data_IF_686504176426
#
_entry.id   IF_686504176426
#
_cell.length_a   1.000
_cell.length_b   1.000
_cell.length_c   1.000
_cell.angle_alpha   90.00
_cell.angle_beta   90.00
_cell.angle_gamma   90.00
#
_symmetry.space_group_name_H-M   'P 1'
#
loop_
_entity.id
_entity.type
_entity.pdbx_description
1 polymer ?
#
# COMPACT_ATOMS: atom_id res chain seq x y z
N UNK A 1 -6.86 8.52 4.25
CA UNK A 1 -8.25 8.91 4.51
C UNK A 1 -8.71 10.58 5.11
N UNK A 2 -7.05 11.01 5.65
CA UNK A 2 -7.08 12.26 5.92
C UNK A 2 -7.75 13.46 4.76
N UNK A 3 -8.03 12.98 3.76
CA UNK A 3 -8.07 14.13 2.80
C UNK A 3 -9.37 14.17 1.71
N UNK A 4 -10.30 13.35 2.61
CA UNK A 4 -11.44 12.99 1.71
C UNK A 4 -12.79 14.06 2.91
N UNK A 5 -12.67 14.97 3.46
CA UNK A 5 -13.40 15.40 3.51
C UNK A 5 -13.14 16.89 3.13
N UNK A 6 -14.00 17.94 2.70
CA UNK A 6 -14.09 19.45 2.43
C UNK A 6 -13.29 20.31 2.79
N UNK A 7 -12.55 20.08 4.43
CA UNK A 7 -11.51 20.78 4.97
C UNK A 7 -9.91 20.13 4.78
N UNK A 8 -10.00 19.23 3.62
CA UNK A 8 -8.68 18.65 2.82
C UNK A 8 -7.72 19.82 2.52
N UNK A 9 -8.39 20.67 1.62
CA UNK A 9 -7.42 21.88 0.73
C UNK A 9 -6.75 22.71 2.08
N UNK A 10 -7.50 22.78 3.20
CA UNK A 10 -6.92 23.68 4.43
C UNK A 10 -5.94 23.12 5.72
N UNK A 11 -6.16 21.41 5.15
CA UNK A 11 -5.34 21.32 5.76
C UNK A 11 -4.02 20.85 4.94
N UNK A 12 -3.73 20.84 4.14
CA UNK A 12 -3.14 20.98 3.00
C UNK A 12 -2.22 22.07 2.81
N UNK A 13 -2.25 23.40 2.74
CA UNK A 13 -2.10 24.79 2.24
C UNK A 13 -2.37 25.66 3.40
N UNK A 14 -3.03 24.76 4.19
CA UNK A 14 -3.62 26.14 5.79
C UNK A 14 -4.72 26.92 5.14
N UNK A 15 -5.45 27.13 6.26
CA UNK A 15 -6.49 27.80 6.73
C UNK A 15 -6.86 29.14 6.09
N UNK A 16 -7.48 29.60 5.66
CA UNK A 16 -7.57 31.27 5.01
C UNK A 16 -7.84 32.10 6.13
N UNK A 17 -6.98 33.19 5.98
CA UNK A 17 -7.29 34.26 7.35
C UNK A 17 -9.21 34.35 7.82
N UNK A 18 -8.59 34.29 9.38
CA UNK A 18 -9.72 34.58 10.71
C UNK A 18 -10.86 32.79 10.49
N UNK A 19 -9.74 32.08 10.09
CA UNK A 19 -10.00 30.91 10.15
C UNK A 19 -9.87 30.20 11.34
N UNK A 20 -9.98 28.92 12.28
CA UNK A 20 -9.28 27.96 13.38
C UNK A 20 -8.32 27.69 12.33
N UNK A 21 -7.02 27.72 13.04
CA UNK A 21 -5.61 26.77 12.22
C UNK A 21 -5.28 28.00 11.25
N UNK A 22 -4.83 29.16 11.07
CA UNK A 22 -4.56 30.00 10.11
C UNK A 22 -3.31 30.17 10.56
N UNK A 23 -2.63 30.18 11.96
CA UNK A 23 -1.41 30.63 12.35
C UNK A 23 -0.45 29.18 12.13
N UNK A 24 -1.10 28.17 12.20
CA UNK A 24 -0.39 26.75 12.00
C UNK A 24 0.02 26.72 10.63
N UNK A 25 -0.37 26.95 9.60
CA UNK A 25 0.32 26.78 8.30
C UNK A 25 -0.38 25.37 7.65
N UNK A 26 -0.27 25.08 6.35
CA UNK A 26 -0.66 23.66 5.80
C UNK A 26 0.50 22.54 6.24
N UNK A 27 -0.30 21.48 6.59
CA UNK A 27 0.71 20.41 6.67
C UNK A 27 1.60 19.82 5.96
N UNK A 28 1.09 19.79 4.47
CA UNK A 28 1.80 19.40 3.37
C UNK A 28 2.92 20.65 2.90
N UNK A 29 2.28 22.23 2.77
CA UNK A 29 2.92 23.11 2.51
C UNK A 29 4.53 23.26 3.37
N UNK A 30 4.08 22.92 4.84
CA UNK A 30 5.52 23.33 5.82
C UNK A 30 6.35 21.86 5.78
N UNK A 31 5.51 20.87 5.40
CA UNK A 31 6.95 19.99 5.47
C UNK A 31 7.87 20.15 4.07
N UNK A 32 7.02 20.18 2.75
CA UNK A 32 8.08 20.46 2.07
C UNK A 32 8.60 21.55 2.26
N UNK A 33 7.98 22.64 2.79
CA UNK A 33 9.52 24.35 2.62
C UNK A 33 10.50 23.69 3.43
N UNK A 34 10.28 22.64 4.56
CA UNK A 34 11.62 22.33 5.42
C UNK A 34 12.18 21.06 4.65
N UNK A 35 11.68 20.54 3.65
CA UNK A 35 12.13 19.72 3.15
C UNK A 35 12.01 19.25 1.84
N UNK A 36 12.60 20.35 0.64
CA UNK A 36 12.22 20.44 -0.46
C UNK A 36 12.70 19.01 -1.42
N UNK A 37 13.51 18.37 -0.73
CA UNK A 37 14.10 17.38 -1.77
C UNK A 37 13.05 16.08 -0.65
N UNK A 38 12.04 16.06 -1.39
CA UNK A 38 11.23 14.31 -1.12
C UNK A 38 10.57 13.86 -1.83
N UNK A 39 9.97 12.74 -0.93
CA UNK A 39 8.80 11.72 -1.80
C UNK A 39 7.67 11.97 -1.26
N UNK A 40 6.30 12.16 -1.94
CA UNK A 40 5.35 12.54 -1.23
C UNK A 40 4.39 11.51 -1.94
N UNK A 41 3.79 10.90 -0.88
CA UNK A 41 2.64 9.79 -1.47
C UNK A 41 1.45 10.38 -0.66
N UNK A 42 0.59 10.18 -1.95
CA UNK A 42 -1.15 10.45 -1.86
C UNK A 42 -1.65 8.86 -2.47
N UNK A 43 -2.06 8.38 -1.14
CA UNK A 43 -2.35 6.86 -0.96
C UNK A 43 -3.84 6.90 -1.10
N UNK A 44 -5.12 5.98 -1.79
CA UNK A 44 -5.81 5.73 -2.38
C UNK A 44 -6.42 7.25 -3.33
N UNK A 45 -5.80 7.83 -3.62
CA UNK A 45 -6.19 9.56 -4.46
C UNK A 45 -7.57 9.44 -5.15
N UNK A 46 -8.07 8.09 -5.66
CA UNK A 46 -9.59 8.38 -6.29
C UNK A 46 -10.68 9.07 -4.81
N UNK A 47 -10.20 8.43 -3.47
CA UNK A 47 -11.17 9.02 -2.43
C UNK A 47 -11.00 10.65 -1.98
N UNK A 48 -10.32 11.28 -2.60
CA UNK A 48 -9.60 12.06 -2.03
C UNK A 48 -10.61 13.42 -3.04
N UNK A 49 -11.26 14.59 -1.74
CA UNK A 49 -12.00 15.64 -2.33
C UNK A 49 -11.55 16.18 -3.67
N UNK A 50 -12.73 16.78 -4.34
CA UNK A 50 -12.11 17.30 -5.66
C UNK A 50 -11.50 18.36 -5.87
N UNK A 51 -11.28 19.32 -4.36
CA UNK A 51 -10.70 20.43 -4.48
C UNK A 51 -8.84 20.31 -4.25
N UNK A 52 -9.28 18.48 -3.67
CA UNK A 52 -7.28 18.23 -3.25
C UNK A 52 -6.64 18.18 -5.06
N UNK A 53 -7.34 17.61 -5.94
CA UNK A 53 -7.19 17.55 -7.58
C UNK A 53 -6.93 18.72 -7.80
N UNK A 54 -7.61 19.76 -7.87
CA UNK A 54 -7.14 21.24 -8.53
C UNK A 54 -6.01 21.84 -7.32
N UNK A 55 -5.41 21.35 -6.42
CA UNK A 55 -4.38 21.97 -5.79
C UNK A 55 -3.35 20.92 -6.32
N UNK A 56 -3.09 19.55 -6.47
CA UNK A 56 -2.53 18.31 -7.47
C UNK A 56 -2.28 19.13 -9.02
N UNK A 57 -3.02 19.43 -9.31
CA UNK A 57 -2.82 19.65 -10.89
C UNK A 57 -2.12 21.48 -11.10
N UNK A 58 -1.88 22.08 -9.92
CA UNK A 58 -1.07 23.48 -9.68
C UNK A 58 -0.08 23.10 -9.30
N UNK A 59 0.27 22.14 -8.42
CA UNK A 59 1.68 21.97 -8.30
C UNK A 59 2.56 20.72 -9.85
N UNK A 60 1.80 20.12 -10.19
CA UNK A 60 2.13 19.26 -11.69
C UNK A 60 1.96 20.23 -12.80
N UNK A 61 1.76 21.59 -12.58
CA UNK A 61 1.47 22.18 -13.88
C UNK A 61 2.75 23.25 -13.63
N UNK A 62 2.74 23.87 -12.49
CA UNK A 62 3.18 25.15 -11.87
C UNK A 62 4.84 24.77 -11.21
N UNK A 63 4.79 23.68 -10.54
CA UNK A 63 6.16 23.31 -9.89
C UNK A 63 5.99 24.21 -8.30
N UNK A 64 4.78 24.91 -8.12
CA UNK A 64 4.83 24.99 -6.92
C UNK A 64 3.69 25.90 -6.77
N UNK A 65 3.35 26.03 -5.13
CA UNK A 65 1.48 26.39 -4.61
C UNK A 65 1.71 27.57 -3.91
N UNK A 66 0.98 28.04 -3.38
CA UNK A 66 1.00 29.20 -2.71
C UNK A 66 -0.25 28.59 -1.64
N UNK A 67 0.86 28.92 0.03
CA UNK A 67 -0.14 28.66 0.81
C UNK A 67 -0.96 30.04 1.23
N UNK A 68 -2.22 29.73 2.18
CA UNK A 68 -2.56 30.35 3.30
C UNK A 68 -2.27 31.68 4.04
N UNK A 69 -0.55 31.72 3.97
CA UNK A 69 -0.13 32.75 4.48
C UNK A 69 0.50 33.58 3.43
N UNK A 70 0.29 33.10 2.07
CA UNK A 70 1.14 33.86 0.72
C UNK A 70 2.38 33.35 0.12
N UNK A 71 2.93 32.36 1.17
CA UNK A 71 4.38 31.39 1.27
C UNK A 71 4.39 30.95 0.21
N UNK A 72 5.18 30.99 -1.23
CA UNK A 72 5.46 30.26 -2.54
C UNK A 72 5.91 28.50 -1.76
N UNK A 73 5.31 27.81 -1.99
CA UNK A 73 6.06 26.34 -1.76
C UNK A 73 6.51 25.92 -3.24
N UNK A 74 7.52 25.33 -3.26
CA UNK A 74 8.26 25.21 -4.47
C UNK A 74 8.44 23.37 -4.35
N UNK A 75 7.63 22.75 -5.52
CA UNK A 75 7.77 21.60 -5.40
C UNK A 75 8.41 20.66 -6.46
N UNK A 76 9.14 21.51 -7.54
CA UNK A 76 10.17 20.72 -8.45
C UNK A 76 11.25 19.78 -8.02
N UNK A 77 11.60 19.96 -7.13
CA UNK A 77 12.32 18.37 -6.68
C UNK A 77 11.76 17.54 -5.36
N UNK A 78 10.41 17.72 -5.63
CA UNK A 78 9.51 16.69 -5.27
C UNK A 78 9.32 15.56 -6.03
N UNK A 79 9.83 14.27 -5.40
CA UNK A 79 8.81 13.01 -6.10
C UNK A 79 7.59 12.90 -5.94
N UNK A 80 5.77 13.25 -6.37
CA UNK A 80 4.96 12.42 -6.18
C UNK A 80 4.40 11.16 -6.80
N UNK A 81 4.18 10.13 -6.10
CA UNK A 81 3.51 9.11 -6.24
C UNK A 81 2.05 9.24 -5.73
N UNK A 82 1.33 9.07 -6.19
CA UNK A 82 -0.34 8.57 -5.98
C UNK A 82 -0.62 7.32 -6.17
N UNK A 83 -1.09 6.77 -5.19
CA UNK A 83 -2.12 5.29 -5.49
C UNK A 83 -3.29 5.01 -5.17
N UNK A 84 -3.72 4.20 -6.19
CA UNK A 84 -5.52 4.06 -6.62
C UNK A 84 -5.70 2.56 -6.32
N UNK A 85 -7.02 2.40 -6.52
CA UNK A 85 -7.60 1.22 -6.70
C UNK A 85 -8.70 0.99 -7.65
N UNK A 86 -8.52 1.93 -8.34
CA UNK A 86 -9.21 2.12 -9.78
C UNK A 86 -8.69 0.99 -10.84
N UNK A 87 -10.47 0.67 -11.33
CA UNK A 87 -10.52 -0.72 -12.27
C UNK A 87 -9.72 -2.26 -11.56
N UNK A 88 -9.71 -2.36 -9.97
CA UNK A 88 -9.66 -3.36 -9.41
C UNK A 88 -10.15 -3.87 -9.49
N UNK A 89 -11.59 -4.16 -10.05
CA UNK A 89 -12.98 -5.05 -10.91
C UNK A 89 -11.96 -5.97 -11.91
N UNK A 90 -11.61 -5.25 -12.61
CA UNK A 90 -10.93 -5.73 -13.96
C UNK A 90 -9.96 -6.54 -14.23
N UNK A 91 -9.18 -6.45 -12.71
CA UNK A 91 -8.08 -6.88 -12.24
C UNK A 91 -8.32 -8.79 -12.09
N UNK A 92 -9.92 -8.91 -10.78
CA UNK A 92 -9.82 -9.61 -10.62
C UNK A 92 -10.69 -10.56 -11.12
N UNK A 93 -11.61 -10.22 -12.31
CA UNK A 93 -12.51 -10.80 -12.50
C UNK A 93 -12.89 -10.32 -14.82
N UNK A 94 -11.85 -10.34 -14.78
CA UNK A 94 -11.31 -9.98 -16.39
C UNK A 94 -12.83 -10.84 -16.87
N UNK A 95 -13.29 -10.20 -17.70
CA UNK A 95 -14.78 -10.05 -18.54
C UNK A 95 -13.85 -11.56 -19.46
N UNK A 96 -14.83 -12.37 -19.47
CA UNK A 96 -14.49 -13.81 -20.49
C UNK A 96 -15.22 -13.47 -21.69
N UNK A 97 -14.71 -12.83 -22.88
CA UNK A 97 -15.15 -12.56 -23.93
C UNK A 97 -15.06 -13.92 -25.05
N UNK A 98 -15.75 -14.72 -24.87
CA UNK A 98 -15.66 -15.75 -25.87
C UNK A 98 -14.68 -17.18 -25.47
N UNK A 99 -14.75 -17.88 -26.49
CA UNK A 99 -13.86 -19.22 -26.24
C UNK A 99 -12.59 -19.23 -26.81
N UNK A 100 -11.32 -18.65 -26.09
CA UNK A 100 -9.66 -18.64 -26.68
C UNK A 100 -9.03 -19.70 -25.53
N UNK A 101 -8.11 -20.65 -26.51
CA UNK A 101 -7.17 -21.27 -25.94
C UNK A 101 -6.23 -20.35 -24.80
N UNK A 102 -5.03 -21.03 -24.26
CA UNK A 102 -3.81 -20.33 -23.48
C UNK A 102 -3.59 -19.35 -23.94
N UNK A 103 -4.27 -18.07 -23.65
CA UNK A 103 -3.65 -17.18 -23.82
C UNK A 103 -2.69 -16.63 -23.24
N UNK A 104 -1.31 -16.51 -24.04
CA UNK A 104 -0.04 -16.02 -23.53
C UNK A 104 -0.61 -14.90 -22.51
N UNK A 105 0.26 -15.35 -21.36
CA UNK A 105 0.60 -14.14 -20.39
C UNK A 105 0.53 -12.76 -20.39
N UNK A 106 1.07 -12.56 -21.24
CA UNK A 106 1.53 -10.81 -21.91
C UNK A 106 0.17 -10.26 -22.29
N UNK A 107 -0.97 -11.23 -23.54
CA UNK A 107 -2.01 -10.63 -23.67
C UNK A 107 -2.83 -10.52 -22.87
N UNK A 108 -2.99 -11.22 -21.68
CA UNK A 108 -3.53 -11.16 -20.69
C UNK A 108 -3.36 -10.02 -20.02
N UNK A 109 -2.31 -9.57 -19.11
CA UNK A 109 -1.74 -8.40 -18.76
C UNK A 109 -1.85 -7.12 -19.62
N UNK A 110 -2.16 -7.23 -21.14
CA UNK A 110 -2.36 -5.97 -21.69
C UNK A 110 -3.73 -5.64 -21.97
N UNK A 111 -5.07 -6.90 -21.55
CA UNK A 111 -6.25 -6.61 -21.66
C UNK A 111 -6.22 -5.88 -20.55
N UNK A 112 -5.81 -6.58 -19.07
CA UNK A 112 -6.39 -6.39 -17.99
C UNK A 112 -5.92 -4.93 -17.86
N UNK A 113 -4.37 -4.85 -18.33
CA UNK A 113 -3.85 -3.19 -18.25
C UNK A 113 -5.05 -2.07 -19.10
N UNK A 114 -5.29 -2.69 -20.25
CA UNK A 114 -6.26 -1.67 -21.08
C UNK A 114 -8.02 -1.21 -20.12
N UNK A 115 -8.31 -2.24 -19.50
CA UNK A 115 -9.43 -2.14 -18.56
C UNK A 115 -9.53 -1.39 -17.80
N UNK A 116 -8.24 -1.62 -16.92
CA UNK A 116 -7.66 -0.39 -15.62
C UNK A 116 -7.55 0.52 -16.04
N UNK A 117 -6.81 1.08 -17.45
CA UNK A 117 -6.65 2.78 -17.83
C UNK A 117 -7.96 2.87 -18.86
N UNK A 118 -8.91 2.34 -19.09
CA UNK A 118 -9.87 2.67 -19.00
C UNK A 118 -11.00 3.16 -18.16
N UNK A 119 -10.61 2.60 -16.77
CA UNK A 119 -11.40 3.18 -15.56
C UNK A 119 -10.88 3.79 -15.01
N UNK A 120 -9.40 4.31 -15.12
CA UNK A 120 -9.22 5.34 -14.81
C UNK A 120 -9.04 6.82 -15.42
N UNK A 121 -9.55 6.30 -16.76
CA UNK A 121 -9.90 8.01 -17.51
C UNK A 121 -11.27 8.00 -17.08
N UNK A 122 -11.77 7.36 -16.78
CA UNK A 122 -13.34 7.56 -16.24
C UNK A 122 -13.29 8.25 -15.32
N UNK A 123 -12.35 7.50 -14.25
CA UNK A 123 -12.33 8.39 -13.13
C UNK A 123 -12.04 9.31 -13.02
N UNK A 124 -10.60 9.75 -13.65
CA UNK A 124 -9.96 11.32 -13.35
C UNK A 124 -9.92 12.00 -14.55
N UNK A 125 -9.90 13.23 -14.14
CA UNK A 125 -10.30 14.50 -16.23
C UNK A 125 -9.00 14.38 -16.94
N UNK A 126 -9.46 14.64 -17.57
CA UNK A 126 -8.07 14.22 -19.09
C UNK A 126 -6.84 14.99 -18.82
N UNK A 127 -7.25 16.40 -18.00
CA UNK A 127 -6.10 17.74 -17.87
C UNK A 127 -5.14 16.88 -16.57
N UNK A 128 -5.70 15.85 -15.54
CA UNK A 128 -4.95 15.34 -14.24
C UNK A 128 -4.36 14.46 -15.07
N UNK A 129 -4.47 13.63 -16.07
CA UNK A 129 -4.06 12.60 -16.33
C UNK A 129 -2.77 12.90 -17.28
N UNK A 130 -3.15 13.75 -18.20
CA UNK A 130 -2.20 14.57 -18.89
C UNK A 130 -0.64 15.00 -17.94
N UNK A 131 -1.10 15.21 -16.82
CA UNK A 131 0.16 16.04 -16.11
C UNK A 131 0.85 14.89 -14.98
N UNK A 132 0.86 13.70 -15.59
CA UNK A 132 1.15 12.55 -14.67
C UNK A 132 2.28 12.13 -15.77
N UNK A 133 3.99 11.80 -15.02
CA UNK A 133 4.52 11.38 -16.63
C UNK A 133 4.47 10.09 -16.71
N UNK A 134 4.59 9.00 -15.68
CA UNK A 134 3.69 7.45 -15.42
C UNK A 134 2.65 6.92 -14.86
N UNK A 135 2.15 6.09 -15.43
CA UNK A 135 1.27 4.93 -14.53
C UNK A 135 1.89 3.76 -15.04
N UNK A 136 1.89 2.79 -13.71
CA UNK A 136 2.52 1.94 -13.75
C UNK A 136 1.00 1.21 -13.41
N UNK A 137 0.65 0.20 -13.80
CA UNK A 137 -0.51 -1.13 -13.14
C UNK A 137 0.09 -1.89 -13.28
N UNK A 138 -0.05 -2.44 -11.74
CA UNK A 138 0.40 -3.50 -11.06
C UNK A 138 -0.21 -4.90 -11.63
N UNK A 139 0.48 -6.38 -11.31
CA UNK A 139 0.12 -7.59 -11.77
C UNK A 139 -0.39 -8.21 -10.58
N UNK A 140 -1.74 -8.61 -10.91
CA UNK A 140 -2.14 -9.52 -10.04
C UNK A 140 -0.98 -10.57 -8.90
N UNK A 141 -1.37 -10.92 -7.47
CA UNK A 141 -0.52 -11.54 -7.09
C UNK A 141 -0.83 -12.79 -7.48
N UNK A 142 0.36 -13.84 -7.90
CA UNK A 142 0.44 -15.30 -7.83
C UNK A 142 0.69 -16.12 -6.96
N UNK A 143 0.84 -17.79 -6.76
CA UNK A 143 1.09 -18.18 -5.25
C UNK A 143 2.42 -18.10 -5.23
N UNK A 144 3.13 -17.96 -5.92
CA UNK A 144 4.44 -17.68 -5.79
C UNK A 144 5.02 -16.16 -5.62
N UNK A 145 4.30 -15.12 -5.80
CA UNK A 145 4.38 -13.81 -4.96
C UNK A 145 4.20 -14.35 -3.47
N UNK A 146 2.65 -14.88 -3.39
CA UNK A 146 2.44 -15.54 -2.44
C UNK A 146 3.39 -15.64 -1.31
N UNK A 147 4.30 -16.60 -1.60
CA UNK A 147 5.49 -17.43 -1.17
C UNK A 147 6.46 -16.60 -0.50
N UNK A 148 6.95 -15.74 -1.52
CA UNK A 148 7.67 -14.99 -1.44
C UNK A 148 7.82 -13.83 -0.36
N UNK A 149 6.29 -13.20 0.03
CA UNK A 149 5.64 -12.72 0.65
C UNK A 149 5.57 -13.21 2.06
N UNK A 150 4.95 -13.97 2.42
CA UNK A 150 5.12 -14.93 3.49
C UNK A 150 6.52 -14.76 3.98
N UNK A 151 7.41 -15.39 2.67
CA UNK A 151 8.87 -15.54 3.16
C UNK A 151 9.43 -14.10 3.79
N UNK A 152 9.03 -13.19 3.67
CA UNK A 152 9.56 -11.65 4.25
C UNK A 152 8.82 -11.51 5.02
N UNK A 153 7.76 -11.63 5.20
CA UNK A 153 6.67 -11.64 6.79
C UNK A 153 7.89 -12.40 7.88
N UNK A 154 7.93 -13.65 7.74
CA UNK A 154 8.65 -14.48 8.27
C UNK A 154 10.02 -13.97 8.81
N UNK A 155 10.71 -13.36 7.97
CA UNK A 155 11.96 -12.70 8.29
C UNK A 155 11.67 -11.78 8.79
N UNK A 156 11.40 -10.81 8.77
CA UNK A 156 10.86 -9.77 9.39
C UNK A 156 10.12 -9.99 11.00
N UNK A 157 9.47 -10.87 11.35
CA UNK A 157 8.79 -11.98 12.65
C UNK A 157 10.57 -12.35 12.85
N UNK A 158 11.07 -13.15 12.62
CA UNK A 158 12.43 -13.84 13.04
C UNK A 158 13.33 -12.73 14.06
N UNK A 159 13.71 -11.37 12.73
CA UNK A 159 14.24 -10.45 13.41
C UNK A 159 13.95 -9.99 14.26
N UNK A 160 12.62 -9.62 14.72
CA UNK A 160 11.95 -8.92 15.98
C UNK A 160 12.07 -9.98 16.86
N UNK A 161 12.22 -11.02 17.01
CA UNK A 161 11.74 -12.40 17.92
C UNK A 161 13.32 -12.48 18.93
N UNK A 162 14.13 -12.37 17.56
CA UNK A 162 15.31 -12.05 17.60
C UNK A 162 16.26 -11.20 18.49
N UNK A 163 15.57 -9.64 18.18
CA UNK A 163 16.16 -8.86 19.05
C UNK A 163 15.57 -8.12 19.85
N UNK A 164 13.96 -8.81 20.57
CA UNK A 164 13.27 -8.34 21.37
C UNK A 164 13.49 -9.71 22.50
N UNK A 165 13.64 -10.62 22.53
CA UNK A 165 13.27 -11.95 23.66
C UNK A 165 14.87 -12.81 22.80
N UNK A 166 15.76 -12.52 21.89
CA UNK A 166 17.00 -13.84 21.92
C UNK A 166 16.24 -14.78 21.35
N UNK A 167 15.24 -14.83 20.87
CA UNK A 167 14.16 -16.12 20.30
C UNK A 167 15.00 -16.20 18.98
N UNK A 168 15.17 -17.36 18.11
CA UNK A 168 15.21 -17.83 16.77
C UNK A 168 14.00 -18.43 16.65
N UNK A 169 13.14 -18.20 15.18
CA UNK A 169 12.25 -18.99 14.84
C UNK A 169 12.86 -19.43 13.35
N UNK A 170 12.49 -20.76 13.26
CA UNK A 170 12.89 -21.53 11.54
C UNK A 170 11.45 -22.50 11.42
N UNK A 171 11.54 -21.46 10.02
CA UNK A 171 9.84 -22.15 9.60
C UNK A 171 10.56 -23.04 8.17
N UNK A 172 10.11 -24.31 7.83
CA UNK A 172 9.98 -24.46 6.55
C UNK A 172 8.85 -24.14 5.42
N UNK A 173 9.38 -24.83 4.31
CA UNK A 173 8.56 -24.81 3.24
C UNK A 173 7.28 -24.93 3.41
N UNK A 174 7.02 -26.08 4.17
CA UNK A 174 5.88 -27.05 4.33
C UNK A 174 4.84 -25.68 5.07
N UNK A 175 5.19 -25.05 6.03
CA UNK A 175 5.03 -24.17 6.97
C UNK A 175 4.65 -22.95 6.01
N UNK A 176 5.11 -21.86 4.97
CA UNK A 176 5.32 -21.04 3.89
C UNK A 176 3.98 -21.26 3.29
N UNK A 177 3.82 -22.76 2.64
CA UNK A 177 2.90 -23.54 1.61
C UNK A 177 1.21 -23.23 2.62
N UNK A 178 1.55 -23.64 3.64
CA UNK A 178 -0.05 -23.77 4.99
C UNK A 178 -0.70 -21.82 5.28
N UNK A 179 0.63 -21.80 5.12
CA UNK A 179 0.20 -19.61 5.51
C UNK A 179 -0.20 -19.18 4.09
N UNK A 180 0.42 -19.53 2.65
CA UNK A 180 -0.32 -19.45 1.87
C UNK A 180 -1.76 -19.52 1.52
N UNK A 181 -2.23 -21.16 2.41
CA UNK A 181 -3.37 -21.52 1.78
C UNK A 181 -4.25 -20.77 2.74
N UNK A 182 -3.73 -20.60 3.83
CA UNK A 182 -4.82 -19.91 4.94
C UNK A 182 -5.06 -18.68 4.89
N UNK A 183 -4.31 -18.10 3.86
CA UNK A 183 -4.09 -16.49 4.03
C UNK A 183 -4.23 -16.07 2.82
N UNK A 184 -4.28 -16.50 1.97
CA UNK A 184 -4.87 -15.83 0.43
C UNK A 184 -5.99 -16.31 0.30
N UNK A 185 -6.13 -14.70 -0.01
CA UNK A 185 -7.90 -14.30 -0.47
C UNK A 185 -7.83 -13.79 -1.84
N UNK A 186 -8.62 -14.31 -2.41
CA UNK A 186 -8.39 -13.60 -4.30
C UNK A 186 -9.45 -12.30 -3.91
N UNK A 187 -9.70 -11.82 -3.37
CA UNK A 187 -10.25 -10.24 -3.37
C UNK A 187 -9.66 -9.64 -2.36
N UNK A 188 -8.99 -9.89 -1.40
CA UNK A 188 -7.83 -9.05 -0.73
C UNK A 188 -6.53 -9.31 -0.83
N UNK A 189 -6.26 -10.37 -1.72
CA UNK A 189 -4.52 -10.68 -1.73
C UNK A 189 -3.95 -11.61 -0.66
N UNK A 190 -2.94 -10.43 -0.61
CA UNK A 190 -1.97 -10.98 0.57
C UNK A 190 -1.97 -10.03 1.61
N UNK A 191 -2.99 -9.22 1.86
CA UNK A 191 -3.22 -8.38 3.31
C UNK A 191 -3.62 -9.40 4.29
N UNK A 192 -4.35 -10.46 4.26
CA UNK A 192 -4.65 -11.44 5.47
C UNK A 192 -3.14 -12.23 5.87
N UNK A 193 -2.56 -11.84 5.02
CA UNK A 193 -1.66 -13.18 5.02
C UNK A 193 -0.39 -12.62 6.75
N UNK A 194 -0.49 -10.92 7.01
CA UNK A 194 0.14 -10.68 7.65
C UNK A 194 -0.62 -11.13 9.41
N UNK A 195 -2.18 -11.03 9.44
CA UNK A 195 -3.44 -11.57 10.15
C UNK A 195 -3.08 -12.71 10.60
N UNK A 196 -2.61 -13.98 9.50
CA UNK A 196 -2.77 -15.56 9.57
C UNK A 196 -1.40 -15.51 10.25
N UNK A 197 -0.20 -14.82 10.03
CA UNK A 197 0.96 -15.00 10.46
C UNK A 197 0.97 -14.76 12.06
N UNK A 198 0.40 -13.39 12.55
CA UNK A 198 0.34 -13.05 13.79
C UNK A 198 -0.73 -14.49 14.56
N UNK A 199 -2.35 -14.30 14.03
CA UNK A 199 -2.96 -15.36 14.83
C UNK A 199 -2.12 -16.85 15.41
N UNK A 200 -1.62 -17.36 14.08
CA UNK A 200 -1.14 -18.78 14.08
C UNK A 200 0.48 -18.94 14.34
N UNK A 201 0.92 -17.82 13.87
CA UNK A 201 2.52 -17.98 14.78
C UNK A 201 2.75 -17.06 15.98
N UNK A 202 2.51 -15.65 15.93
CA UNK A 202 3.10 -15.07 16.91
C UNK A 202 2.36 -15.04 18.48
N UNK A 203 0.98 -15.17 18.14
CA UNK A 203 0.05 -15.29 19.55
C UNK A 203 0.26 -16.93 19.74
N UNK A 204 0.69 -17.85 19.15
CA UNK A 204 1.30 -18.95 19.71
C UNK A 204 2.88 -18.92 20.67
N UNK A 205 3.30 -18.46 19.91
CA UNK A 205 4.86 -17.98 20.71
C UNK A 205 4.57 -17.27 21.59
N UNK A 206 3.89 -16.43 21.79
CA UNK A 206 3.65 -15.38 22.91
C UNK A 206 2.70 -16.55 24.08
N UNK A 207 2.24 -17.24 23.84
CA UNK A 207 1.84 -18.67 24.98
C UNK A 207 2.41 -19.39 25.24
N UNK A 208 3.49 -19.38 24.67
CA UNK A 208 4.45 -20.99 24.83
C UNK A 208 5.65 -20.14 25.45
N UNK A 209 6.13 -18.98 25.56
CA UNK A 209 6.73 -18.15 26.03
C UNK A 209 6.28 -17.69 27.76
N UNK A 210 4.83 -17.64 27.76
CA UNK A 210 3.85 -17.44 29.06
C UNK A 210 4.21 -18.15 29.85
N UNK A 211 3.74 -19.42 29.38
CA UNK A 211 4.14 -20.58 29.61
C UNK A 211 5.26 -21.39 29.90
N UNK A 212 6.05 -20.63 29.83
CA UNK A 212 7.62 -20.71 30.13
C UNK A 212 8.34 -22.39 29.67
N UNK A 213 7.83 -22.41 28.23
CA UNK A 213 8.01 -23.63 27.66
C UNK A 213 9.04 -23.27 26.79
N UNK A 214 8.81 -21.65 26.10
CA UNK A 214 10.10 -21.25 25.21
C UNK A 214 10.89 -19.80 26.75
N UNK A 215 11.94 -20.05 26.36
CA UNK A 215 12.75 -18.83 27.12
C UNK A 215 13.70 -18.50 25.89
N UNK A 216 14.29 -17.17 26.66
CA UNK A 216 15.02 -16.20 26.08
C UNK A 216 16.44 -17.24 26.09
N UNK A 217 16.78 -16.80 24.15
CA UNK A 217 18.06 -17.89 23.83
C UNK A 217 17.75 -19.01 22.87
N UNK A 218 16.32 -19.25 22.85
CA UNK A 218 15.82 -20.82 22.76
C UNK A 218 15.79 -20.70 20.97
N UNK A 219 15.73 -21.96 20.39
CA UNK A 219 14.99 -22.11 18.63
C UNK A 219 14.05 -22.97 18.67
N UNK A 220 13.24 -22.24 18.06
CA UNK A 220 11.47 -22.83 18.10
C UNK A 220 11.64 -23.06 15.99
N UNK A 221 11.55 -24.36 16.41
CA UNK A 221 11.13 -25.15 14.90
C UNK A 221 10.02 -24.72 14.74
N UNK A 222 8.97 -24.40 13.50
CA UNK A 222 7.76 -24.17 13.66
C UNK A 222 7.84 -25.58 12.05
N UNK A 223 6.76 -26.37 12.18
CA UNK A 223 6.37 -27.70 11.32
C UNK A 223 4.89 -27.41 11.21
N UNK A 224 4.46 -28.04 10.03
CA UNK A 224 3.34 -28.34 9.34
C UNK A 224 3.21 -29.55 9.92
N UNK A 225 1.74 -30.52 10.83
CA UNK A 225 1.75 -31.86 11.02
C UNK A 225 0.19 -31.41 10.90
N UNK A 226 -0.75 -32.66 9.70
CA UNK A 226 -1.81 -32.86 10.03
C UNK A 226 -2.65 -31.77 9.68
N UNK A 227 -2.60 -30.59 8.89
CA UNK A 227 -2.94 -29.87 8.60
C UNK A 227 -3.14 -28.55 9.69
N UNK A 228 -2.24 -28.86 10.92
CA UNK A 228 -1.99 -27.79 12.01
C UNK A 228 -0.05 -27.04 12.27
N UNK A 229 0.16 -25.74 12.63
CA UNK A 229 1.14 -25.38 12.98
C UNK A 229 1.34 -25.93 14.52
N UNK A 230 2.57 -26.83 14.29
CA UNK A 230 3.23 -27.25 15.63
C UNK A 230 4.33 -26.90 16.19
#
# INVERSE_FOLDING_TARGET
SEYMEKHSVSKMIGSPPGYVGYEGGGQLSEKVRRNPYSVILFDEVEKAHPDVFNILLQVLDDGHITDSQGHKIDFKNTVIIMTSNAGAENIIAPKQLGFMSQDDEKVRYQRMKTGVMDEVKRMFKPEFLNRIDDTIVFHPLTKDHMKEIVTILLNILEKRTKSQMSIRLNAGDDVKEYLVEKGYDEKYGARPLKRTIQNLIEDKLAELVLEGKVREGDSVKITCKDGELK
#
